data_IF_561984211820
#
_entry.id   IF_561984211820
#
_cell.length_a   1.000
_cell.length_b   1.000
_cell.length_c   1.000
_cell.angle_alpha   90.00
_cell.angle_beta   90.00
_cell.angle_gamma   90.00
#
_symmetry.space_group_name_H-M   'P 1'
#
loop_
_entity.id
_entity.type
_entity.pdbx_description
1 polymer ?
#
# COMPACT_ATOMS: atom_id res chain seq x y z
N UNK A 1 25.40 40.34 17.34
CA UNK A 1 24.42 39.06 17.66
C UNK A 1 25.32 37.93 16.99
N UNK A 2 25.81 36.85 17.54
CA UNK A 2 26.58 35.55 17.44
C UNK A 2 25.38 35.33 17.00
N UNK A 3 25.22 34.80 15.42
CA UNK A 3 23.39 33.35 15.09
C UNK A 3 24.26 32.78 15.85
N UNK A 4 23.46 31.84 16.77
CA UNK A 4 23.12 30.62 17.00
C UNK A 4 23.42 29.68 16.08
N UNK A 5 24.38 29.30 15.86
CA UNK A 5 24.78 28.13 14.65
C UNK A 5 23.85 26.68 15.04
N UNK A 6 22.64 26.48 14.89
CA UNK A 6 21.76 25.39 14.87
C UNK A 6 22.23 24.29 14.16
N UNK A 7 22.67 22.73 14.35
CA UNK A 7 23.19 22.09 13.84
C UNK A 7 21.99 21.50 13.29
N UNK A 8 21.95 21.08 11.32
CA UNK A 8 21.03 20.81 10.52
C UNK A 8 20.61 19.42 11.24
N UNK A 9 18.92 19.96 11.68
CA UNK A 9 18.29 18.34 11.79
C UNK A 9 17.34 17.97 10.93
N UNK A 10 17.31 16.71 11.29
CA UNK A 10 16.16 16.51 9.84
C UNK A 10 14.95 16.75 10.69
N UNK A 11 14.30 17.27 9.41
CA UNK A 11 12.93 17.63 9.57
C UNK A 11 11.96 16.26 9.95
N UNK A 12 10.99 16.44 10.49
CA UNK A 12 9.81 14.89 10.88
C UNK A 12 8.95 14.82 9.09
N UNK A 13 8.90 13.15 9.47
CA UNK A 13 8.31 13.32 8.14
C UNK A 13 6.88 13.41 8.08
N UNK A 14 6.38 13.93 6.72
CA UNK A 14 5.03 14.17 5.82
C UNK A 14 4.07 13.40 6.07
N UNK A 15 2.86 13.90 6.22
CA UNK A 15 1.59 12.47 6.19
C UNK A 15 1.80 11.60 5.12
N UNK A 16 2.21 12.39 4.03
CA UNK A 16 2.39 11.55 2.27
C UNK A 16 3.24 10.53 2.32
N UNK A 17 4.20 10.83 3.25
CA UNK A 17 5.59 9.56 3.39
C UNK A 17 4.79 9.02 4.19
N UNK A 18 4.60 9.21 5.66
CA UNK A 18 4.12 8.05 6.34
C UNK A 18 2.95 6.97 6.07
N UNK A 19 2.07 7.57 4.37
CA UNK A 19 0.74 7.09 4.15
C UNK A 19 1.65 6.11 3.18
N UNK A 20 2.32 6.84 2.36
CA UNK A 20 2.92 5.82 1.02
C UNK A 20 3.93 4.85 1.72
N UNK A 21 4.51 4.98 2.93
CA UNK A 21 5.47 4.01 3.42
C UNK A 21 4.80 2.78 3.85
N UNK A 22 4.14 3.03 4.49
CA UNK A 22 2.60 1.91 5.13
C UNK A 22 1.50 1.07 3.93
N UNK A 23 1.32 1.97 3.14
CA UNK A 23 0.74 1.08 1.80
C UNK A 23 2.45 0.38 1.26
N UNK A 24 2.86 0.69 0.60
CA UNK A 24 4.28 0.10 0.35
C UNK A 24 4.94 -1.34 1.49
N UNK A 25 4.70 -1.15 2.24
CA UNK A 25 4.56 -2.32 3.45
C UNK A 25 3.82 -3.09 2.97
N UNK A 26 2.67 -2.75 3.14
CA UNK A 26 1.38 -3.65 3.55
C UNK A 26 1.35 -4.17 1.91
N UNK A 27 1.83 -3.78 0.82
CA UNK A 27 1.75 -4.54 -0.85
C UNK A 27 3.07 -5.48 -0.45
N UNK A 28 4.18 -5.43 -0.34
CA UNK A 28 5.43 -6.36 0.42
C UNK A 28 5.09 -7.40 1.19
N UNK A 29 4.29 -7.12 1.83
CA UNK A 29 4.02 -8.35 2.95
C UNK A 29 2.94 -9.33 2.71
N UNK A 30 2.26 -8.84 1.59
CA UNK A 30 0.75 -9.62 1.10
C UNK A 30 1.87 -9.84 -0.40
N UNK A 31 2.56 -9.54 -0.63
CA UNK A 31 3.27 -10.21 -1.82
C UNK A 31 4.29 -11.61 -1.67
N UNK A 32 4.89 -11.32 -0.37
CA UNK A 32 5.27 -12.54 0.59
C UNK A 32 4.53 -13.39 0.77
N UNK A 33 3.53 -13.31 1.24
CA UNK A 33 2.65 -14.19 1.73
C UNK A 33 1.99 -15.10 0.36
N UNK A 34 1.62 -14.26 -0.43
CA UNK A 34 0.93 -14.80 -1.62
C UNK A 34 2.50 -15.61 -2.15
N UNK A 35 3.51 -15.56 -2.17
CA UNK A 35 4.59 -16.41 -2.80
C UNK A 35 4.87 -17.58 -1.87
N UNK A 36 4.79 -17.27 -0.61
CA UNK A 36 5.14 -18.20 0.65
C UNK A 36 3.74 -19.40 0.24
N UNK A 37 2.32 -19.03 -0.05
CA UNK A 37 1.46 -19.39 0.21
C UNK A 37 1.34 -20.48 -1.26
N UNK A 38 2.30 -20.00 -2.55
CA UNK A 38 1.94 -21.00 -3.71
C UNK A 38 2.98 -21.83 -3.44
N UNK A 39 3.81 -21.32 -2.60
CA UNK A 39 5.51 -22.52 -2.46
C UNK A 39 4.69 -23.57 -1.64
N UNK A 40 4.09 -23.37 -0.54
CA UNK A 40 3.41 -24.18 0.85
C UNK A 40 2.32 -24.84 -0.39
N UNK A 41 1.47 -24.36 -0.63
CA UNK A 41 0.61 -25.41 -1.80
C UNK A 41 1.15 -26.04 -2.59
N UNK A 42 2.35 -25.62 -3.28
CA UNK A 42 2.88 -27.12 -4.09
C UNK A 42 3.57 -27.96 -3.26
N UNK A 43 3.90 -28.16 -1.94
CA UNK A 43 4.53 -28.77 -1.31
C UNK A 43 3.84 -29.68 -0.43
N UNK A 44 2.74 -28.74 -0.06
CA UNK A 44 2.26 -29.22 1.19
C UNK A 44 0.63 -29.76 1.06
N UNK A 45 -0.02 -29.16 -0.30
CA UNK A 45 -0.82 -29.16 -0.60
C UNK A 45 -2.15 -28.16 0.06
N UNK A 46 -3.22 -28.39 -0.47
CA UNK A 46 -4.07 -26.92 -0.23
C UNK A 46 -4.68 -27.35 1.67
N UNK A 47 -4.74 -28.51 1.74
CA UNK A 47 -5.33 -28.94 2.49
C UNK A 47 -4.62 -28.84 4.27
N UNK A 48 -3.43 -28.80 4.06
CA UNK A 48 -2.06 -28.10 4.96
C UNK A 48 -2.17 -26.52 5.22
N UNK A 49 -2.45 -26.10 3.72
CA UNK A 49 -2.48 -24.51 3.91
C UNK A 49 -3.38 -23.90 4.71
N UNK A 50 -4.96 -24.26 4.43
CA UNK A 50 -5.89 -24.50 5.10
C UNK A 50 -6.25 -23.87 6.78
N UNK A 51 -5.07 -25.09 7.11
CA UNK A 51 -5.38 -25.21 8.91
C UNK A 51 -4.06 -24.53 9.39
N UNK A 52 -3.18 -24.24 8.48
CA UNK A 52 -2.25 -23.05 9.05
C UNK A 52 -1.98 -21.96 8.26
N UNK A 53 -3.08 -21.49 7.68
CA UNK A 53 -3.40 -20.28 7.13
C UNK A 53 -3.10 -18.75 8.39
N UNK A 54 -3.31 -18.89 9.00
CA UNK A 54 -3.10 -18.13 10.25
C UNK A 54 -1.62 -17.60 10.87
N UNK A 55 -1.12 -19.07 10.63
CA UNK A 55 0.38 -19.48 10.85
C UNK A 55 1.52 -18.61 10.43
N UNK A 56 1.06 -19.06 8.92
CA UNK A 56 1.40 -18.34 7.72
C UNK A 56 1.34 -16.91 7.57
N UNK A 57 0.04 -16.45 7.94
CA UNK A 57 0.24 -15.03 7.71
C UNK A 57 0.96 -14.30 9.12
N UNK A 58 0.81 -14.63 10.58
CA UNK A 58 1.56 -15.12 11.54
C UNK A 58 3.32 -14.38 10.80
N UNK A 59 3.52 -15.55 10.74
CA UNK A 59 5.14 -16.23 10.23
C UNK A 59 5.73 -15.11 8.79
N UNK A 60 4.81 -14.79 8.05
CA UNK A 60 5.79 -13.86 6.71
C UNK A 60 5.09 -12.66 8.01
N UNK A 61 4.54 -12.06 8.82
CA UNK A 61 4.58 -10.72 8.98
C UNK A 61 5.80 -10.19 9.88
N UNK A 62 6.20 -12.11 10.97
CA UNK A 62 7.33 -11.65 11.63
C UNK A 62 8.54 -11.82 10.98
N UNK A 63 8.46 -12.35 10.15
CA UNK A 63 9.30 -12.83 8.98
C UNK A 63 9.80 -11.01 8.14
N UNK A 64 8.76 -10.30 7.90
CA UNK A 64 9.08 -9.14 7.12
C UNK A 64 9.82 -8.51 8.00
N UNK A 65 9.03 -7.88 9.18
CA UNK A 65 8.95 -6.94 10.29
C UNK A 65 10.07 -7.48 11.18
N UNK A 66 10.56 -8.56 11.25
CA UNK A 66 11.92 -9.37 12.24
C UNK A 66 13.12 -9.06 11.45
N UNK A 67 12.95 -9.16 10.12
CA UNK A 67 14.28 -8.66 9.51
C UNK A 67 14.23 -7.28 9.31
N UNK A 68 13.58 -6.70 9.20
CA UNK A 68 13.57 -5.16 8.99
C UNK A 68 13.58 -4.17 10.40
N UNK A 69 12.46 -3.91 10.76
CA UNK A 69 12.55 -3.36 12.35
C UNK A 69 13.32 -3.87 13.64
N UNK A 70 13.03 -5.17 13.75
CA UNK A 70 13.46 -5.91 14.74
C UNK A 70 15.33 -5.83 14.78
N UNK A 71 15.86 -5.90 13.07
CA UNK A 71 17.35 -5.64 12.95
C UNK A 71 17.60 -4.33 13.10
N UNK A 72 16.95 -3.76 13.78
CA UNK A 72 16.68 -1.83 13.31
C UNK A 72 17.46 -1.35 11.48
N UNK A 73 16.98 -2.03 10.86
CA UNK A 73 16.97 -1.77 9.35
C UNK A 73 15.70 -0.96 9.39
N UNK A 74 15.74 0.07 7.93
CA UNK A 74 14.41 0.47 7.49
C UNK A 74 13.61 -0.80 6.85
N UNK A 75 12.02 -0.29 6.78
CA UNK A 75 11.63 -1.21 5.99
C UNK A 75 11.50 -1.09 4.57
N UNK A 76 11.13 -1.77 3.78
CA UNK A 76 10.97 -1.35 2.34
C UNK A 76 9.88 0.08 1.69
N UNK A 77 8.90 -0.12 2.73
CA UNK A 77 8.02 1.38 2.52
C UNK A 77 8.65 2.66 3.17
N UNK A 78 9.71 2.43 3.99
CA UNK A 78 10.33 3.30 4.81
C UNK A 78 11.69 3.60 4.25
N UNK A 79 12.16 2.81 3.31
CA UNK A 79 13.01 2.92 2.41
C UNK A 79 12.63 3.94 1.08
N UNK A 80 11.39 3.45 0.91
CA UNK A 80 11.01 3.97 -0.89
C UNK A 80 10.73 5.38 -0.49
N UNK A 81 10.15 5.66 0.96
CA UNK A 81 9.94 7.23 1.15
C UNK A 81 10.86 8.04 2.12
N UNK A 82 12.11 7.49 2.26
CA UNK A 82 13.56 8.28 2.80
C UNK A 82 13.16 8.69 4.26
N UNK A 83 12.41 7.82 4.44
CA UNK A 83 12.06 8.19 6.49
C UNK A 83 12.52 6.90 7.34
N UNK A 84 12.66 7.44 8.54
CA UNK A 84 13.78 6.45 9.58
C UNK A 84 12.77 6.68 11.05
N UNK A 85 12.43 5.30 11.15
CA UNK A 85 12.03 5.11 12.55
C UNK A 85 12.97 5.37 13.80
N UNK A 86 12.29 6.41 14.80
CA UNK A 86 13.06 7.39 15.66
C UNK A 86 12.12 7.68 16.85
N UNK A 87 12.93 7.57 18.22
CA UNK A 87 11.84 7.95 19.43
C UNK A 87 11.64 9.04 19.50
N UNK A 88 10.84 9.52 20.27
CA UNK A 88 10.20 10.54 20.00
C UNK A 88 10.87 11.34 21.61
N UNK A 89 11.29 10.63 22.25
CA UNK A 89 11.88 10.75 23.63
C UNK A 89 13.31 11.20 23.58
N UNK A 90 14.28 10.23 23.00
CA UNK A 90 15.79 10.28 22.47
C UNK A 90 15.95 10.78 21.52
N UNK A 91 16.89 11.47 21.01
CA UNK A 91 17.77 11.68 19.52
C UNK A 91 18.08 10.18 19.15
N UNK A 92 18.00 9.04 19.05
CA UNK A 92 18.86 7.94 19.14
C UNK A 92 17.02 7.25 18.34
N UNK A 93 17.42 5.84 17.40
CA UNK A 93 16.63 4.82 17.33
C UNK A 93 16.43 4.29 18.32
N UNK A 94 14.82 3.35 18.38
CA UNK A 94 13.78 2.89 18.94
C UNK A 94 14.78 1.97 20.04
N UNK A 95 14.59 1.62 20.96
CA UNK A 95 15.45 0.44 21.37
C UNK A 95 15.04 -0.81 21.24
N UNK A 96 15.82 -1.67 21.69
CA UNK A 96 15.37 -2.92 21.29
C UNK A 96 13.97 -4.14 22.32
N UNK A 97 13.60 -3.27 23.12
CA UNK A 97 12.37 -3.90 23.74
C UNK A 97 11.67 -2.83 23.00
N UNK A 98 11.33 -1.80 22.62
CA UNK A 98 10.40 -0.54 22.05
C UNK A 98 10.01 -1.53 20.42
N UNK A 99 11.62 -1.64 19.61
CA UNK A 99 11.20 -2.45 18.53
C UNK A 99 10.39 -3.95 18.86
N UNK A 100 10.90 -4.05 19.40
CA UNK A 100 9.91 -6.02 19.56
C UNK A 100 8.80 -5.52 19.52
N UNK A 101 7.98 -4.53 20.79
CA UNK A 101 7.10 -3.93 21.34
C UNK A 101 6.42 -3.49 19.74
N UNK A 102 7.06 -3.02 18.84
CA UNK A 102 6.16 -2.26 17.62
C UNK A 102 6.37 -3.58 16.52
N UNK A 103 7.28 -4.67 16.47
CA UNK A 103 6.45 -5.83 15.55
C UNK A 103 5.55 -6.58 16.26
N UNK A 104 5.46 -6.98 17.70
CA UNK A 104 4.78 -7.62 18.83
C UNK A 104 3.43 -7.37 18.91
N UNK A 105 3.01 -6.29 19.19
CA UNK A 105 1.73 -6.15 19.62
C UNK A 105 0.63 -5.84 18.36
N UNK A 106 1.28 -5.27 17.12
CA UNK A 106 -0.09 -5.38 16.42
C UNK A 106 -0.28 -6.28 15.23
N UNK A 107 0.59 -8.09 15.59
CA UNK A 107 0.54 -9.03 15.22
C UNK A 107 -0.06 -10.35 16.05
N UNK A 108 0.26 -10.13 17.11
CA UNK A 108 0.07 -11.18 18.20
C UNK A 108 -1.26 -11.06 19.04
N UNK A 109 -1.88 -10.54 19.42
CA UNK A 109 -3.06 -9.69 19.92
C UNK A 109 -4.34 -10.51 18.85
N UNK A 110 -4.35 -10.59 17.22
CA UNK A 110 -5.47 -10.85 16.44
C UNK A 110 -4.84 -12.36 16.66
N UNK A 111 -3.73 -12.75 16.37
CA UNK A 111 -2.99 -14.00 16.62
C UNK A 111 -4.12 -14.86 17.63
N UNK A 112 -3.54 -14.44 18.72
CA UNK A 112 -4.41 -15.10 20.02
C UNK A 112 -5.37 -14.87 20.38
N UNK A 113 -6.54 -14.08 19.82
CA UNK A 113 -7.69 -14.02 19.70
C UNK A 113 -8.32 -14.74 19.12
N UNK A 114 -7.99 -14.82 17.91
CA UNK A 114 -8.35 -15.88 16.65
C UNK A 114 -8.60 -17.56 16.84
N UNK A 115 -6.98 -17.61 17.76
CA UNK A 115 -6.73 -19.18 18.47
C UNK A 115 -7.81 -19.55 19.26
N UNK A 116 -7.74 -18.57 20.63
CA UNK A 116 -7.79 -18.66 21.68
C UNK A 116 -9.09 -18.38 22.39
N UNK A 117 -9.75 -17.53 21.41
CA UNK A 117 -10.84 -16.74 21.65
C UNK A 117 -12.17 -17.94 21.72
N UNK A 118 -11.97 -19.19 20.92
CA UNK A 118 -13.32 -20.24 20.80
C UNK A 118 -12.80 -20.92 21.93
N UNK A 119 -12.19 -21.38 22.83
CA UNK A 119 -11.49 -22.18 23.91
C UNK A 119 -12.21 -21.16 25.43
N UNK A 120 -12.32 -19.68 24.96
CA UNK A 120 -12.84 -19.41 26.44
C UNK A 120 -13.97 -19.20 26.62
N UNK A 121 -14.47 -19.76 27.82
CA UNK A 121 -15.79 -20.29 27.95
C UNK A 121 -16.22 -19.11 28.41
N UNK A 122 -17.86 -18.08 27.75
CA UNK A 122 -18.46 -17.32 27.53
C UNK A 122 -19.02 -17.06 29.31
N UNK A 123 -18.95 -17.88 30.31
CA UNK A 123 -19.50 -17.17 31.59
C UNK A 123 -18.65 -16.57 32.66
N UNK A 124 -17.52 -16.42 31.53
CA UNK A 124 -16.17 -16.08 32.56
C UNK A 124 -16.60 -13.94 32.22
N UNK A 125 -16.45 -13.58 33.07
CA UNK A 125 -16.06 -11.76 32.67
C UNK A 125 -15.40 -11.29 31.84
N UNK A 126 -13.99 -12.49 32.03
CA UNK A 126 -12.56 -12.27 30.67
C UNK A 126 -13.66 -12.29 29.29
N UNK A 127 -14.21 -13.49 29.39
CA UNK A 127 -14.36 -13.75 27.93
C UNK A 127 -15.47 -12.98 27.28
N UNK A 128 -16.49 -11.92 28.35
CA UNK A 128 -17.44 -11.24 27.74
C UNK A 128 -16.20 -9.67 27.50
N UNK A 129 -15.13 -9.63 27.90
CA UNK A 129 -14.58 -8.19 27.72
C UNK A 129 -13.46 -8.90 26.23
N UNK A 130 -13.12 -9.68 26.55
CA UNK A 130 -12.53 -10.38 25.30
C UNK A 130 -12.92 -10.23 23.94
N UNK A 131 -14.36 -10.60 23.88
CA UNK A 131 -15.51 -10.50 22.73
C UNK A 131 -15.38 -9.04 22.34
N UNK A 132 -15.81 -8.55 22.83
CA UNK A 132 -15.61 -6.40 23.23
C UNK A 132 -14.69 -6.25 22.37
N UNK A 133 -13.28 -6.81 22.89
CA UNK A 133 -12.18 -6.08 22.67
C UNK A 133 -11.58 -6.27 21.17
N UNK A 134 -11.65 -6.59 20.19
CA UNK A 134 -11.51 -6.47 18.70
C UNK A 134 -12.30 -4.80 18.51
N UNK A 135 -13.70 -5.07 18.31
CA UNK A 135 -14.39 -4.01 18.12
C UNK A 135 -13.83 -2.76 19.13
N UNK A 136 -13.45 -2.66 20.37
CA UNK A 136 -12.92 -1.48 20.62
C UNK A 136 -11.47 -1.03 19.81
N UNK A 137 -10.75 -2.36 20.21
CA UNK A 137 -9.53 -1.93 19.10
C UNK A 137 -9.76 -1.16 18.05
N UNK A 138 -10.50 -1.54 17.05
CA UNK A 138 -11.04 -1.18 16.13
C UNK A 138 -11.48 0.18 15.80
N UNK A 139 -12.44 0.78 17.02
CA UNK A 139 -12.77 1.75 16.72
C UNK A 139 -11.42 3.14 17.65
N UNK A 140 -11.28 2.50 18.43
CA UNK A 140 -9.80 3.53 18.71
C UNK A 140 -8.67 3.69 17.96
N UNK A 141 -8.45 2.23 17.05
CA UNK A 141 -7.87 3.03 15.40
C UNK A 141 -8.34 3.56 14.51
N UNK A 142 -9.71 3.82 14.23
CA UNK A 142 -10.60 4.79 13.35
C UNK A 142 -10.05 5.97 13.93
N UNK A 143 -10.20 6.00 15.50
CA UNK A 143 -10.35 7.42 16.17
C UNK A 143 -8.75 7.86 16.00
N UNK A 144 -7.48 7.21 16.34
CA UNK A 144 -6.28 7.16 15.77
C UNK A 144 -5.73 7.48 14.42
N UNK A 145 -6.53 7.61 13.13
CA UNK A 145 -6.55 7.20 12.08
C UNK A 145 -6.87 8.91 11.61
N UNK A 146 -8.00 9.55 12.65
CA UNK A 146 -8.71 10.51 12.05
C UNK A 146 -7.99 11.16 13.02
N UNK A 147 -7.03 11.34 13.97
CA UNK A 147 -6.44 12.37 14.18
C UNK A 147 -4.94 12.40 13.47
N UNK A 148 -4.79 11.48 12.84
CA UNK A 148 -3.47 11.27 12.61
C UNK A 148 -3.72 11.53 10.46
N UNK A 149 -4.53 12.28 10.74
CA UNK A 149 -4.91 12.75 8.79
C UNK A 149 -4.96 14.34 9.50
N UNK A 150 -5.92 14.37 10.76
CA UNK A 150 -5.45 16.50 11.33
C UNK A 150 -3.78 16.55 11.49
N UNK A 151 -3.37 15.77 12.56
CA UNK A 151 -1.48 16.01 13.03
C UNK A 151 -0.49 15.83 12.33
N UNK A 152 -0.87 14.52 11.82
CA UNK A 152 0.45 13.96 10.85
C UNK A 152 1.35 13.11 11.57
N UNK A 153 1.12 12.26 12.87
CA UNK A 153 2.33 12.15 13.41
C UNK A 153 2.46 10.90 13.88
N UNK A 154 1.40 10.08 14.02
CA UNK A 154 1.25 8.95 14.35
C UNK A 154 0.03 8.34 13.47
N UNK A 155 0.79 7.70 12.76
CA UNK A 155 -0.05 6.54 11.61
C UNK A 155 -0.93 5.24 12.75
N UNK A 156 -0.40 4.18 13.43
CA UNK A 156 -0.72 3.44 14.03
C UNK A 156 -0.58 3.95 15.82
N UNK A 157 -1.41 3.20 16.73
CA UNK A 157 -1.48 3.41 17.82
C UNK A 157 -0.32 2.93 19.04
N UNK A 158 0.33 1.54 17.81
CA UNK A 158 1.22 0.89 18.83
C UNK A 158 2.30 2.03 18.53
N UNK A 159 2.52 3.03 17.25
CA UNK A 159 3.51 3.75 17.61
C UNK A 159 3.38 4.71 18.75
N UNK A 160 2.36 5.23 18.80
CA UNK A 160 1.64 6.45 19.21
C UNK A 160 1.83 6.32 21.05
N UNK A 161 1.50 4.88 21.29
CA UNK A 161 1.79 4.25 22.72
C UNK A 161 3.41 4.53 23.11
N UNK A 162 4.19 3.62 22.20
CA UNK A 162 5.82 3.48 21.98
C UNK A 162 6.26 4.78 22.16
N UNK A 163 5.73 5.35 21.39
CA UNK A 163 6.48 6.85 21.19
C UNK A 163 7.18 7.38 20.27
N UNK A 164 6.91 6.23 18.66
CA UNK A 164 7.79 6.05 18.15
C UNK A 164 7.25 6.90 16.71
N UNK A 165 8.20 7.85 16.07
CA UNK A 165 7.72 8.72 15.05
C UNK A 165 8.59 8.70 14.09
N UNK A 166 8.88 9.57 12.83
CA UNK A 166 9.40 9.34 11.51
C UNK A 166 9.83 10.80 11.30
N UNK A 167 11.35 10.49 10.91
CA UNK A 167 12.30 11.55 10.44
C UNK A 167 12.15 11.54 9.09
N UNK A 168 12.34 12.68 8.33
CA UNK A 168 12.69 12.79 6.75
C UNK A 168 14.35 13.06 6.60
N UNK A 169 14.50 12.31 5.64
CA UNK A 169 16.07 12.62 5.40
C UNK A 169 15.77 13.83 4.23
N UNK A 170 14.86 14.15 3.43
CA UNK A 170 14.63 14.95 2.30
C UNK A 170 14.28 16.49 3.06
N UNK A 171 14.98 17.27 2.52
CA UNK A 171 14.70 18.74 3.19
C UNK A 171 13.34 19.41 2.82
N UNK A 172 12.82 19.65 3.50
CA UNK A 172 11.52 20.59 3.22
C UNK A 172 11.91 21.66 2.05
N UNK A 173 11.29 21.67 0.84
CA UNK A 173 11.33 22.60 -0.29
C UNK A 173 10.28 24.06 0.04
N UNK A 174 10.66 24.98 0.32
CA UNK A 174 10.12 26.47 0.54
C UNK A 174 9.16 26.18 0.09
N UNK A 175 9.15 26.29 -1.62
CA UNK A 175 8.29 26.64 -2.35
C UNK A 175 7.07 25.44 -2.51
N UNK A 176 7.15 24.23 -1.99
CA UNK A 176 6.23 23.38 -2.42
C UNK A 176 5.47 23.11 -0.74
N UNK A 177 3.79 23.85 -0.77
CA UNK A 177 3.25 22.97 0.47
C UNK A 177 2.71 21.43 0.06
N UNK A 178 2.91 20.88 1.03
CA UNK A 178 2.52 19.18 0.88
C UNK A 178 0.92 19.64 1.01
N UNK A 179 0.39 18.61 0.51
CA UNK A 179 -0.73 18.37 -0.03
C UNK A 179 -1.45 17.37 1.43
N UNK A 180 -2.64 18.32 1.95
CA UNK A 180 -3.09 18.34 2.99
C UNK A 180 -4.59 17.33 3.15
N UNK A 181 -4.48 16.47 4.06
CA UNK A 181 -5.11 15.05 4.19
C UNK A 181 -6.28 15.45 5.14
N UNK A 182 -6.51 16.75 5.49
CA UNK A 182 -7.25 17.01 6.79
C UNK A 182 -9.12 16.80 6.17
N UNK A 183 -9.32 17.03 4.60
CA UNK A 183 -10.64 16.38 4.67
C UNK A 183 -10.65 14.76 4.63
N UNK A 184 -9.63 13.87 4.56
CA UNK A 184 -9.98 12.56 4.63
C UNK A 184 -10.57 12.43 6.24
N UNK A 185 -9.83 13.36 7.09
CA UNK A 185 -9.88 13.11 8.49
C UNK A 185 -11.35 14.16 8.98
N UNK A 186 -12.17 14.77 8.62
CA UNK A 186 -13.20 15.09 8.56
C UNK A 186 -14.20 14.07 7.94
N UNK A 187 -14.05 13.73 6.66
CA UNK A 187 -14.93 12.08 6.57
C UNK A 187 -14.94 10.93 7.60
N UNK A 188 -13.47 10.75 8.20
CA UNK A 188 -13.76 9.87 9.31
C UNK A 188 -14.58 10.38 10.41
N UNK A 189 -14.27 11.75 10.98
CA UNK A 189 -14.77 11.95 11.77
C UNK A 189 -16.51 11.77 11.53
N UNK A 190 -17.43 12.52 10.58
CA UNK A 190 -18.66 11.92 10.08
C UNK A 190 -18.52 10.85 10.18
N UNK A 191 -17.84 10.10 9.99
CA UNK A 191 -18.11 7.90 9.65
C UNK A 191 -18.21 7.89 11.09
N UNK A 192 -17.54 8.17 12.06
CA UNK A 192 -17.44 7.81 13.19
C UNK A 192 -18.68 8.75 14.15
N UNK A 193 -18.54 9.36 13.71
CA UNK A 193 -20.23 10.33 14.39
C UNK A 193 -21.37 9.25 14.40
N UNK A 194 -21.79 8.87 13.01
CA UNK A 194 -23.13 8.20 12.38
C UNK A 194 -22.70 6.68 13.08
N UNK A 195 -21.27 6.03 13.31
CA UNK A 195 -21.20 5.06 13.75
C UNK A 195 -21.79 5.10 15.41
N UNK A 196 -21.39 6.59 15.85
CA UNK A 196 -21.79 6.35 18.03
C UNK A 196 -23.42 6.90 17.57
N UNK A 197 -23.72 7.47 16.61
CA UNK A 197 -25.43 7.74 16.56
C UNK A 197 -26.09 6.92 16.60
N UNK A 198 -25.71 6.05 15.66
CA UNK A 198 -26.55 4.83 15.59
C UNK A 198 -26.51 3.72 16.98
N UNK A 199 -24.97 3.69 17.59
CA UNK A 199 -24.93 2.63 18.74
C UNK A 199 -25.85 3.20 19.22
N UNK A 200 -26.19 4.74 20.00
CA UNK A 200 -26.79 5.23 21.03
C UNK A 200 -28.27 4.90 20.99
N UNK A 201 -28.88 5.44 19.13
CA UNK A 201 -30.17 5.02 18.77
C UNK A 201 -30.22 3.48 19.23
N UNK A 202 -29.74 2.32 18.81
CA UNK A 202 -29.68 1.01 19.10
C UNK A 202 -29.65 0.68 20.48
N UNK A 203 -29.59 1.50 21.50
CA UNK A 203 -29.12 1.08 22.92
C UNK A 203 -30.22 1.88 23.26
N UNK A 204 -31.44 2.71 23.04
CA UNK A 204 -32.43 3.67 23.53
C UNK A 204 -34.06 2.58 22.93
N UNK A 205 -33.55 2.11 21.69
CA UNK A 205 -34.87 1.61 21.19
C UNK A 205 -34.95 -0.14 21.58
N UNK A 206 -33.56 -0.17 22.08
CA UNK A 206 -33.68 -2.02 22.76
C UNK A 206 -34.61 -2.17 23.59
N UNK A 207 -35.37 -1.04 24.28
CA UNK A 207 -36.90 -0.96 25.25
C UNK A 207 -38.20 -1.61 24.53
N UNK A 208 -37.92 -1.53 22.90
CA UNK A 208 -39.52 -0.97 22.75
C UNK A 208 -39.79 -1.53 21.34
N UNK A 209 -39.09 -1.98 20.28
CA UNK A 209 -39.76 -3.32 19.55
C UNK A 209 -38.68 -4.19 18.94
N UNK A 210 -38.90 -5.30 19.29
CA UNK A 210 -38.83 -6.84 18.23
C UNK A 210 -39.30 -6.91 16.86
N UNK A 211 -38.53 -7.72 15.81
CA UNK A 211 -38.46 -7.86 14.77
C UNK A 211 -39.65 -7.08 13.72
N UNK A 212 -38.60 -6.09 12.80
CA UNK A 212 -39.15 -6.61 11.06
C UNK A 212 -37.22 -6.40 10.89
N UNK A 213 -36.44 -7.72 9.52
CA UNK A 213 -35.74 -7.18 8.78
C UNK A 213 -35.53 -6.43 8.20
N UNK A 214 -34.39 -5.98 7.18
CA UNK A 214 -33.22 -6.49 6.81
C UNK A 214 -32.80 -5.37 5.82
N UNK A 215 -31.16 -5.34 6.28
CA UNK A 215 -30.08 -5.02 5.08
C UNK A 215 -28.66 -4.52 5.57
N UNK A 216 -28.15 -5.25 4.91
CA UNK A 216 -26.28 -4.77 5.32
C UNK A 216 -25.31 -5.61 6.17
N UNK A 217 -25.72 -7.10 6.27
CA UNK A 217 -24.80 -8.07 7.50
C UNK A 217 -23.89 -8.19 6.67
N UNK A 218 -22.56 -6.87 6.83
CA UNK A 218 -21.06 -7.55 7.19
C UNK A 218 -20.93 -8.70 7.38
N UNK A 219 -20.96 -9.52 6.39
CA UNK A 219 -20.27 -11.27 7.51
C UNK A 219 -18.91 -10.63 7.34
N UNK A 220 -18.55 -11.35 8.36
CA UNK A 220 -17.17 -11.29 8.64
C UNK A 220 -16.44 -12.38 7.46
N UNK A 221 -16.58 -12.59 6.42
CA UNK A 221 -16.25 -13.73 5.49
C UNK A 221 -14.52 -13.87 5.61
N UNK A 222 -14.09 -14.62 6.27
CA UNK A 222 -12.66 -15.23 6.68
C UNK A 222 -11.93 -15.86 5.39
N UNK A 223 -11.80 -14.11 4.41
CA UNK A 223 -10.97 -14.49 3.69
C UNK A 223 -10.33 -12.69 3.71
N UNK A 224 -9.39 -12.47 4.14
CA UNK A 224 -8.83 -11.24 4.69
C UNK A 224 -7.97 -10.77 3.54
N UNK A 225 -8.40 -10.16 2.43
CA UNK A 225 -7.90 -9.50 1.16
C UNK A 225 -7.46 -8.22 1.44
N UNK A 226 -6.08 -8.43 1.24
CA UNK A 226 -5.65 -6.83 1.68
C UNK A 226 -6.21 -5.93 0.42
N UNK A 227 -6.32 -4.18 0.91
CA UNK A 227 -6.82 -3.32 -0.08
C UNK A 227 -6.18 -1.93 -0.23
N UNK A 228 -5.32 -1.61 -1.38
CA UNK A 228 -4.74 -0.29 -1.46
C UNK A 228 -5.65 0.71 -2.11
N UNK A 229 -5.89 1.70 -1.43
CA UNK A 229 -6.88 2.84 -2.22
C UNK A 229 -8.04 2.51 -3.11
N UNK A 230 -8.71 1.39 -2.40
CA UNK A 230 -10.01 0.33 -3.26
C UNK A 230 -9.56 -0.75 -4.37
N UNK A 231 -7.99 -0.96 -4.27
CA UNK A 231 -7.49 -1.68 -5.28
C UNK A 231 -7.47 -2.70 -4.50
N UNK A 232 -7.96 -4.37 -4.97
CA UNK A 232 -6.83 -5.12 -4.37
C UNK A 232 -6.09 -5.71 -4.70
N UNK A 233 -4.79 -6.08 -3.48
CA UNK A 233 -3.64 -5.85 -3.50
C UNK A 233 -3.49 -7.30 -4.58
N UNK A 234 -4.15 -8.63 -4.63
CA UNK A 234 -3.64 -9.76 -5.46
C UNK A 234 -4.19 -9.12 -6.71
N UNK A 235 -5.10 -8.07 -7.17
CA UNK A 235 -4.79 -7.89 -8.96
C UNK A 235 -3.42 -7.28 -9.15
N UNK A 236 -3.21 -6.42 -8.01
CA UNK A 236 -1.52 -5.55 -8.58
C UNK A 236 -0.58 -6.35 -8.50
N UNK A 237 -0.68 -7.70 -7.60
CA UNK A 237 0.44 -8.73 -7.89
C UNK A 237 0.16 -9.64 -9.10
N UNK A 238 -0.82 -9.78 -9.76
CA UNK A 238 -1.27 -10.24 -10.78
C UNK A 238 -0.45 -9.56 -12.19
N UNK A 239 0.05 -10.83 -13.25
CA UNK A 239 0.60 -10.53 -14.34
C UNK A 239 -0.08 -9.70 -14.89
N UNK A 240 0.45 -8.30 -15.00
CA UNK A 240 -0.55 -6.96 -16.28
C UNK A 240 0.21 -7.62 -17.24
N UNK A 241 -1.14 -8.27 -18.30
CA UNK A 241 -1.30 -9.19 -19.50
C UNK A 241 -1.41 -7.37 -20.64
N UNK A 242 -0.49 -7.26 -21.41
CA UNK A 242 -0.36 -5.76 -21.99
C UNK A 242 -1.64 -5.47 -22.21
N UNK A 243 -2.41 -6.66 -23.03
CA UNK A 243 -3.12 -7.04 -24.30
C UNK A 243 -4.65 -6.69 -23.52
N UNK A 244 -5.00 -6.28 -22.23
CA UNK A 244 -5.97 -6.08 -21.67
C UNK A 244 -6.14 -4.85 -21.14
N UNK A 245 -5.12 -3.96 -21.52
CA UNK A 245 -4.99 -2.43 -21.21
C UNK A 245 -6.24 -1.59 -22.43
N UNK A 246 -6.51 -0.72 -22.33
CA UNK A 246 -7.14 0.18 -23.34
C UNK A 246 -6.32 0.97 -23.78
N UNK A 247 -6.40 0.97 -24.94
CA UNK A 247 -5.07 2.17 -25.77
C UNK A 247 -5.24 3.23 -25.35
N UNK A 248 -3.89 3.33 -24.81
CA UNK A 248 -3.83 5.13 -24.30
C UNK A 248 -3.29 5.86 -25.36
N UNK A 249 -4.64 7.39 -24.90
CA UNK A 249 -4.20 8.00 -26.14
C UNK A 249 -2.62 8.87 -25.85
N UNK A 250 -2.03 9.48 -27.31
CA UNK A 250 -0.77 10.13 -26.91
C UNK A 250 -0.86 11.40 -26.26
N UNK A 251 -2.12 11.99 -25.82
CA UNK A 251 -2.51 12.63 -25.09
C UNK A 251 -2.29 12.63 -23.16
N UNK A 252 -2.48 10.98 -23.04
CA UNK A 252 -2.32 10.79 -21.79
C UNK A 252 -1.32 9.61 -21.54
N UNK A 253 -0.19 9.76 -22.52
CA UNK A 253 1.08 9.79 -22.23
C UNK A 253 2.21 9.99 -21.44
N UNK A 254 2.37 9.56 -20.50
CA UNK A 254 3.41 9.88 -19.35
C UNK A 254 4.86 10.06 -20.02
N UNK A 255 4.72 8.82 -20.63
CA UNK A 255 6.11 8.32 -21.30
C UNK A 255 6.67 9.43 -22.32
N UNK A 256 6.54 10.02 -23.11
CA UNK A 256 7.00 11.02 -24.14
C UNK A 256 7.06 12.20 -23.00
N UNK A 257 8.15 13.09 -23.13
CA UNK A 257 8.43 14.53 -22.45
C UNK A 257 8.05 15.53 -23.59
N UNK A 258 7.42 15.22 -25.02
CA UNK A 258 6.97 16.54 -26.05
C UNK A 258 5.89 16.93 -25.43
N UNK A 259 5.16 17.93 -25.26
CA UNK A 259 4.01 18.71 -25.07
C UNK A 259 3.33 18.51 -26.39
N UNK A 260 2.43 16.94 -26.60
CA UNK A 260 1.50 17.19 -27.79
C UNK A 260 0.55 18.30 -28.36
N UNK A 261 0.31 19.09 -27.37
CA UNK A 261 -0.85 20.06 -27.41
C UNK A 261 0.10 21.45 -28.29
N UNK A 262 1.55 21.38 -28.64
CA UNK A 262 2.29 22.79 -29.23
C UNK A 262 2.22 22.03 -30.69
N UNK A 263 2.22 20.66 -30.76
CA UNK A 263 2.75 19.71 -32.27
C UNK A 263 1.40 19.86 -32.88
N UNK A 264 1.97 20.65 -34.38
CA UNK A 264 0.68 20.42 -35.46
C UNK A 264 0.29 19.05 -35.21
N UNK A 265 -1.03 18.91 -36.15
CA UNK A 265 -1.42 17.70 -36.88
C UNK A 265 -0.73 17.29 -37.85
N UNK A 266 -0.27 17.77 -38.51
CA UNK A 266 0.57 17.34 -39.74
C UNK A 266 1.60 16.50 -39.80
N UNK A 267 2.39 17.26 -38.24
CA UNK A 267 3.74 16.65 -37.71
C UNK A 267 3.27 15.42 -37.16
N UNK A 268 2.26 15.62 -36.29
CA UNK A 268 1.76 14.02 -35.16
C UNK A 268 1.39 13.23 -36.10
N UNK A 269 0.82 13.05 -37.17
CA UNK A 269 0.19 12.50 -38.17
C UNK A 269 2.16 11.00 -38.55
N UNK A 270 3.16 11.75 -38.72
CA UNK A 270 4.24 11.38 -39.02
C UNK A 270 4.97 9.91 -37.69
N UNK A 271 4.13 10.30 -36.60
CA UNK A 271 4.42 9.72 -35.48
C UNK A 271 3.37 8.61 -35.22
N UNK A 272 2.38 7.61 -36.07
CA UNK A 272 1.79 6.57 -36.31
C UNK A 272 2.78 5.49 -36.06
N UNK A 273 2.91 4.35 -35.08
CA UNK A 273 3.11 2.98 -34.83
C UNK A 273 2.66 2.17 -36.33
N UNK A 274 3.27 1.84 -36.93
CA UNK A 274 2.83 0.28 -38.06
C UNK A 274 2.14 -0.27 -38.03
N UNK A 275 2.17 -0.96 -35.72
CA UNK A 275 1.53 -1.72 -35.57
C UNK A 275 -0.03 -1.82 -35.42
N UNK A 276 -0.38 -0.62 -34.25
CA UNK A 276 -1.49 -0.47 -33.83
C UNK A 276 -2.39 1.27 -34.42
N UNK A 277 -1.70 1.86 -36.05
CA UNK A 277 -1.73 2.55 -36.61
C UNK A 277 -2.19 4.14 -36.18
N UNK A 278 -1.99 3.56 -34.74
CA UNK A 278 -2.57 5.28 -33.52
C UNK A 278 -1.06 6.14 -33.76
N UNK A 279 -1.05 7.07 -33.07
CA UNK A 279 0.10 7.99 -33.28
C UNK A 279 0.90 7.27 -31.69
N UNK A 280 2.24 6.88 -32.03
CA UNK A 280 2.92 6.32 -31.08
C UNK A 280 3.32 7.08 -29.36
N UNK A 281 2.65 6.06 -28.39
CA UNK A 281 2.79 6.32 -26.92
C UNK A 281 3.96 5.10 -26.50
N UNK A 282 4.45 5.68 -25.79
CA UNK A 282 6.13 5.02 -24.85
C UNK A 282 6.66 4.12 -26.32
N UNK A 283 7.83 5.77 -26.87
CA UNK A 283 8.19 5.54 -27.94
C UNK A 283 9.24 4.61 -28.12
N UNK A 284 9.32 3.75 -28.82
CA UNK A 284 10.63 2.83 -28.34
C UNK A 284 11.41 2.27 -29.90
N UNK A 285 12.75 2.31 -29.80
CA UNK A 285 13.39 2.21 -30.46
C UNK A 285 13.77 0.70 -30.91
N UNK A 286 14.02 -0.01 -32.04
CA UNK A 286 14.76 -0.97 -32.20
C UNK A 286 15.75 -1.03 -32.40
N UNK A 287 17.00 -2.17 -32.48
CA UNK A 287 18.52 -2.07 -32.83
C UNK A 287 18.61 -1.72 -34.08
N UNK A 288 17.85 -1.73 -35.59
CA UNK A 288 18.23 -0.95 -36.11
C UNK A 288 17.18 -0.02 -36.71
N UNK A 289 17.13 1.09 -35.85
CA UNK A 289 16.29 2.21 -35.85
C UNK A 289 14.89 2.24 -36.41
N UNK A 290 14.29 1.29 -36.48
CA UNK A 290 13.00 1.59 -36.63
C UNK A 290 11.88 1.46 -35.19
N UNK A 291 10.79 3.01 -35.39
CA UNK A 291 10.15 3.11 -34.10
C UNK A 291 8.66 2.43 -33.64
N UNK A 292 8.08 2.11 -32.52
CA UNK A 292 7.03 1.54 -32.47
C UNK A 292 6.92 2.32 -31.06
N UNK A 293 4.95 1.74 -30.89
CA UNK A 293 5.12 1.61 -28.88
C UNK A 293 5.83 0.40 -28.53
N UNK A 294 6.24 1.00 -27.76
CA UNK A 294 6.44 0.06 -26.40
C UNK A 294 5.75 -1.60 -25.95
N UNK A 295 4.36 -1.18 -25.86
CA UNK A 295 3.65 -2.71 -26.00
C UNK A 295 3.61 -3.25 -27.12
N UNK A 296 3.33 -2.42 -28.59
CA UNK A 296 3.14 -3.33 -29.37
C UNK A 296 4.50 -3.83 -30.66
N UNK A 297 5.70 -3.34 -30.08
CA UNK A 297 6.98 -3.97 -30.34
C UNK A 297 7.19 -5.55 -29.48
N UNK A 298 7.14 -4.83 -27.86
CA UNK A 298 7.29 -6.00 -27.03
C UNK A 298 6.46 -7.31 -27.80
N UNK A 299 5.06 -7.22 -27.75
CA UNK A 299 4.00 -7.90 -28.19
C UNK A 299 4.53 -8.75 -29.28
N UNK A 300 4.93 -8.20 -30.04
CA UNK A 300 5.14 -8.38 -31.55
C UNK A 300 7.24 -9.27 -31.33
N UNK A 301 7.78 -8.95 -30.47
CA UNK A 301 8.90 -9.46 -30.09
C UNK A 301 8.79 -11.07 -29.42
N UNK A 302 8.24 -11.15 -28.81
CA UNK A 302 7.10 -12.14 -28.20
C UNK A 302 7.02 -13.27 -29.03
N UNK A 303 6.57 -12.89 -30.03
CA UNK A 303 5.83 -13.92 -31.14
C UNK A 303 7.27 -14.29 -32.42
N UNK A 304 7.79 -13.41 -32.34
CA UNK A 304 8.48 -13.62 -33.79
C UNK A 304 9.52 -12.37 -33.83
N UNK A 305 10.97 -12.93 -33.22
CA UNK A 305 12.28 -12.41 -33.06
C UNK A 305 12.88 -11.84 -33.98
N UNK A 306 11.72 -10.76 -34.98
CA UNK A 306 12.37 -9.73 -36.01
C UNK A 306 12.06 -8.22 -35.99
N UNK A 307 12.21 -7.77 -36.52
CA UNK A 307 11.54 -6.08 -36.91
C UNK A 307 10.67 -6.21 -37.85
N UNK A 308 9.17 -5.95 -37.77
CA UNK A 308 8.04 -5.56 -38.33
C UNK A 308 8.24 -5.11 -39.77
N UNK A 309 9.64 -4.07 -39.77
CA UNK A 309 9.83 -3.17 -41.23
C UNK A 309 10.47 -3.78 -41.94
N UNK A 310 11.96 -4.09 -41.41
CA UNK A 310 13.31 -4.54 -42.14
C UNK A 310 13.78 -6.23 -41.98
N UNK A 311 12.86 -6.88 -41.08
CA UNK A 311 13.18 -8.10 -40.87
C UNK A 311 14.43 -8.09 -40.04
N UNK A 312 15.48 -7.83 -39.36
CA UNK A 312 16.37 -7.49 -38.87
C UNK A 312 16.06 -8.81 -37.10
N UNK A 313 17.04 -9.19 -36.70
CA UNK A 313 16.96 -10.16 -35.82
C UNK A 313 16.92 -8.82 -34.64
N UNK A 314 15.39 -9.30 -33.40
CA UNK A 314 15.19 -7.98 -33.06
C UNK A 314 15.36 -9.01 -31.20
N UNK A 315 16.16 -8.20 -30.19
CA UNK A 315 16.09 -8.59 -29.36
C UNK A 315 15.70 -7.46 -27.79
N UNK A 316 14.49 -8.26 -27.05
CA UNK A 316 13.71 -7.83 -26.23
C UNK A 316 14.60 -6.97 -25.20
N UNK A 317 15.49 -7.40 -25.00
CA UNK A 317 17.14 -6.63 -23.90
C UNK A 317 17.34 -5.68 -24.74
N UNK A 318 17.02 -5.32 -25.93
CA UNK A 318 18.19 -4.04 -26.87
C UNK A 318 17.36 -3.42 -27.07
N UNK A 319 15.87 -3.46 -26.71
CA UNK A 319 15.10 -2.33 -26.78
C UNK A 319 15.16 -0.53 -25.97
N UNK A 320 15.04 0.35 -26.65
CA UNK A 320 15.64 1.54 -26.44
C UNK A 320 14.45 1.98 -26.38
N UNK A 321 13.79 2.62 -25.30
CA UNK A 321 13.02 3.65 -24.72
C UNK A 321 13.82 5.35 -25.31
N UNK A 322 12.64 5.68 -26.15
CA UNK A 322 12.72 7.27 -26.63
C UNK A 322 12.17 7.96 -26.00
N UNK A 323 12.01 8.69 -25.28
CA UNK A 323 11.43 9.97 -24.57
C UNK A 323 11.00 11.29 -25.29
N UNK A 324 11.77 11.41 -26.42
CA UNK A 324 11.97 12.87 -26.70
C UNK A 324 11.75 13.31 -28.11
N UNK A 325 11.59 12.32 -29.29
CA UNK A 325 11.74 12.31 -30.65
C UNK A 325 10.48 11.97 -31.02
#
# INVERSE_FOLDING_TARGET
MPGTFELPSFPPAQQAQIIRSHQRDLFHVSALREQTEGVLRSWLGTRWMTRWDKEIELATKLLYYGLTVGQAAQTLGEEYTDIWLHSAHASRPPSRRTRLALLLLPTLPSYLLARWGSRLSPSSRLGSVLRRLPTLLEIISEMNLAVFYFRGVYYDIVKRVLGARYISSLSQDPNTRPPSYSLLGILLTIRLTNRLVKFIRSHTHADEQGSASSQGKRTTDDNQETYIDDRRVSSMLGPERPDDRPPLTAEQDEHTTLDFTLIPAAARASRNCTLCLEERTATTATECGHLFCWDCIVGWGREKAECPLCRQALSLAALLPVYNL
#
